data_IF_806730265770
#
_entry.id   IF_806730265770
#
_cell.length_a   1.000
_cell.length_b   1.000
_cell.length_c   1.000
_cell.angle_alpha   90.00
_cell.angle_beta   90.00
_cell.angle_gamma   90.00
#
_symmetry.space_group_name_H-M   'P 1'
#
loop_
_entity.id
_entity.type
_entity.pdbx_description
1 polymer ?
#
# COMPACT_ATOMS: atom_id res chain seq x y z
N UNK A 1 -16.76 -41.21 17.96
CA UNK A 1 -15.76 -40.54 18.03
C UNK A 1 -15.00 -39.82 17.55
N UNK A 2 -15.13 -40.16 15.66
CA UNK A 2 -14.17 -39.20 14.83
C UNK A 2 -14.68 -38.17 14.45
N UNK A 3 -16.43 -37.59 14.73
CA UNK A 3 -16.81 -36.17 14.44
C UNK A 3 -15.99 -35.01 15.48
N UNK A 4 -16.35 -35.49 16.52
CA UNK A 4 -15.38 -34.44 17.57
C UNK A 4 -14.11 -34.02 16.77
N UNK A 5 -13.10 -34.88 16.57
CA UNK A 5 -12.07 -35.05 16.20
C UNK A 5 -11.97 -33.84 14.83
N UNK A 6 -12.07 -34.03 13.80
CA UNK A 6 -12.25 -32.99 12.81
C UNK A 6 -13.14 -31.54 13.12
N UNK A 7 -13.77 -31.41 14.10
CA UNK A 7 -14.68 -30.06 14.99
C UNK A 7 -12.47 -29.88 15.60
N UNK A 8 -12.23 -30.20 15.65
CA UNK A 8 -11.44 -29.75 16.91
C UNK A 8 -10.31 -28.84 15.20
N UNK A 9 -9.90 -29.74 14.79
CA UNK A 9 -8.83 -29.52 14.08
C UNK A 9 -9.48 -28.16 12.52
N UNK A 10 -11.01 -28.35 12.71
CA UNK A 10 -11.37 -26.87 12.08
C UNK A 10 -11.13 -25.38 12.74
N UNK A 11 -11.48 -25.83 13.98
CA UNK A 11 -11.18 -24.69 14.81
C UNK A 11 -9.52 -24.35 14.70
N UNK A 12 -8.76 -25.41 14.92
CA UNK A 12 -7.29 -24.62 15.05
C UNK A 12 -7.10 -24.40 13.72
N UNK A 13 -7.21 -24.65 12.55
CA UNK A 13 -7.51 -23.81 11.72
C UNK A 13 -7.53 -22.13 11.17
N UNK A 14 -8.88 -22.44 12.45
CA UNK A 14 -9.75 -21.04 11.69
C UNK A 14 -8.99 -19.89 13.05
N UNK A 15 -8.47 -20.31 14.21
CA UNK A 15 -7.64 -19.49 15.40
C UNK A 15 -6.06 -19.30 14.58
N UNK A 16 -5.95 -20.16 13.75
CA UNK A 16 -4.19 -20.52 13.50
C UNK A 16 -4.26 -19.09 12.02
N UNK A 17 -4.91 -19.03 11.34
CA UNK A 17 -5.40 -18.01 10.70
C UNK A 17 -5.28 -16.32 10.78
N UNK A 18 -6.31 -16.41 12.39
CA UNK A 18 -6.83 -15.27 12.62
C UNK A 18 -5.37 -14.43 12.98
N UNK A 19 -4.80 -15.04 14.07
CA UNK A 19 -3.36 -14.89 14.92
C UNK A 19 -2.13 -14.45 13.80
N UNK A 20 -2.39 -14.99 13.01
CA UNK A 20 -1.11 -14.83 11.39
C UNK A 20 -1.56 -13.58 10.47
N UNK A 21 -2.74 -13.68 10.49
CA UNK A 21 -3.55 -12.32 10.25
C UNK A 21 -3.09 -10.56 10.94
N UNK A 22 -3.64 -10.96 11.98
CA UNK A 22 -3.09 -10.02 12.74
C UNK A 22 -2.19 -9.60 13.31
N UNK A 23 -1.05 -10.37 13.58
CA UNK A 23 0.01 -10.29 13.49
C UNK A 23 1.13 -9.58 11.95
N UNK A 24 0.78 -10.34 10.88
CA UNK A 24 0.88 -9.64 9.85
C UNK A 24 0.91 -8.16 9.49
N UNK A 25 -0.57 -8.06 9.82
CA UNK A 25 -0.90 -6.74 10.40
C UNK A 25 -0.13 -5.62 10.99
N UNK A 26 0.34 -6.08 12.22
CA UNK A 26 1.04 -5.30 12.94
C UNK A 26 2.55 -5.00 12.52
N UNK A 27 2.65 -5.89 12.14
CA UNK A 27 4.24 -5.99 11.16
C UNK A 27 4.45 -5.07 10.05
N UNK A 28 3.39 -5.21 8.91
CA UNK A 28 3.36 -4.26 7.85
C UNK A 28 3.08 -2.74 8.33
N UNK A 29 2.59 -2.31 10.08
CA UNK A 29 2.17 -1.12 10.08
C UNK A 29 3.57 -1.05 11.14
N UNK A 30 4.25 -1.45 11.66
CA UNK A 30 5.74 -0.94 11.78
C UNK A 30 6.57 -0.79 10.90
N UNK A 31 6.53 -1.37 9.80
CA UNK A 31 7.26 -1.19 8.44
C UNK A 31 6.86 0.18 7.51
N UNK A 32 5.56 0.34 7.51
CA UNK A 32 5.15 1.36 6.89
C UNK A 32 4.68 2.73 7.55
N UNK A 33 5.29 2.87 8.93
CA UNK A 33 5.35 3.99 9.76
C UNK A 33 6.80 4.61 9.74
N UNK A 34 7.50 3.53 9.53
CA UNK A 34 9.16 4.12 9.55
C UNK A 34 9.39 4.58 8.55
N UNK A 35 8.94 4.21 7.33
CA UNK A 35 9.20 4.79 6.07
C UNK A 35 8.33 6.34 5.80
N UNK A 36 7.25 6.53 6.48
CA UNK A 36 6.44 7.39 6.22
C UNK A 36 6.72 8.75 6.88
N UNK A 37 6.63 10.41 6.31
CA UNK A 37 5.90 10.07 5.20
C UNK A 37 6.95 9.71 4.37
N UNK A 38 6.20 8.77 2.78
CA UNK A 38 7.06 8.86 2.04
C UNK A 38 7.65 9.73 0.91
N UNK A 39 8.61 11.16 1.13
CA UNK A 39 8.56 12.35 0.63
C UNK A 39 8.95 11.93 -0.56
N UNK A 40 9.76 11.56 -1.41
CA UNK A 40 9.80 11.31 -2.73
C UNK A 40 8.82 10.58 -3.59
N UNK A 41 8.14 9.88 -3.10
CA UNK A 41 6.63 9.70 -3.63
C UNK A 41 5.74 11.00 -3.96
N UNK A 42 5.89 11.14 -2.59
CA UNK A 42 4.84 12.42 -2.91
C UNK A 42 5.46 13.40 -3.92
N UNK A 43 6.88 13.85 -3.99
CA UNK A 43 7.26 14.75 -5.01
C UNK A 43 6.76 14.15 -6.54
N UNK A 44 7.24 13.00 -6.07
CA UNK A 44 6.68 12.58 -7.64
C UNK A 44 4.98 12.46 -8.56
N UNK A 45 4.31 12.05 -7.08
CA UNK A 45 2.67 12.28 -7.35
C UNK A 45 2.34 13.76 -7.61
N UNK A 46 3.08 14.73 -7.00
CA UNK A 46 2.74 16.33 -7.20
C UNK A 46 3.35 16.46 -8.72
N UNK A 47 4.71 16.19 -9.04
CA UNK A 47 5.08 16.27 -10.74
C UNK A 47 4.53 15.83 -11.49
N UNK A 48 3.50 14.31 -11.74
CA UNK A 48 2.52 14.07 -12.47
C UNK A 48 1.28 15.36 -12.88
N UNK A 49 1.18 15.99 -11.34
CA UNK A 49 0.20 16.73 -11.56
C UNK A 49 0.54 18.31 -12.25
N UNK A 50 1.90 18.78 -12.32
CA UNK A 50 2.07 19.98 -13.14
C UNK A 50 1.51 19.85 -14.78
N UNK A 51 1.34 20.53 -15.22
CA UNK A 51 0.99 21.25 -16.37
C UNK A 51 1.98 21.94 -16.68
N UNK A 52 2.13 21.81 -18.30
CA UNK A 52 3.21 22.65 -18.88
C UNK A 52 4.22 21.88 -19.81
N UNK A 53 5.24 22.41 -20.86
CA UNK A 53 5.75 21.60 -21.76
C UNK A 53 7.32 22.06 -21.18
N UNK A 54 7.35 21.61 -19.74
CA UNK A 54 8.66 21.31 -19.16
C UNK A 54 8.28 20.71 -17.53
N UNK A 55 7.20 20.40 -17.66
CA UNK A 55 6.88 19.36 -16.75
C UNK A 55 7.32 18.09 -16.79
N UNK A 56 8.66 18.01 -16.24
CA UNK A 56 8.89 16.28 -16.11
C UNK A 56 8.08 15.47 -14.89
N UNK A 57 7.83 14.66 -15.55
CA UNK A 57 6.26 13.88 -14.89
C UNK A 57 7.03 12.55 -14.35
N UNK A 58 8.70 11.94 -14.60
CA UNK A 58 9.21 11.69 -14.13
C UNK A 58 9.88 11.91 -13.10
N UNK A 59 10.10 13.12 -12.46
CA UNK A 59 10.66 13.49 -11.47
C UNK A 59 10.42 13.03 -10.47
N UNK A 60 11.67 12.39 -9.53
CA UNK A 60 11.58 11.85 -8.23
C UNK A 60 11.15 10.51 -8.69
N UNK A 61 10.74 9.50 -9.37
CA UNK A 61 10.33 8.38 -9.78
C UNK A 61 11.25 7.21 -9.20
N UNK A 62 12.58 7.49 -9.19
CA UNK A 62 13.59 6.30 -8.76
C UNK A 62 13.60 6.44 -7.04
N UNK A 63 13.77 8.04 -6.81
CA UNK A 63 13.92 7.64 -5.32
C UNK A 63 12.55 7.35 -4.45
N UNK A 64 11.39 7.40 -5.29
CA UNK A 64 10.04 7.20 -5.07
C UNK A 64 10.33 5.33 -4.44
N UNK A 65 10.83 4.82 -6.03
CA UNK A 65 10.52 3.60 -5.68
C UNK A 65 11.53 2.87 -5.19
N UNK A 66 12.75 3.59 -4.50
CA UNK A 66 13.82 2.86 -3.66
C UNK A 66 13.12 3.38 -2.20
N UNK A 67 12.40 4.37 -1.79
CA UNK A 67 11.94 4.40 -0.41
C UNK A 67 10.39 3.26 -0.52
N UNK A 68 9.33 3.17 -1.55
CA UNK A 68 8.75 1.41 -1.50
C UNK A 68 9.56 1.01 -1.55
N UNK A 69 10.87 0.90 -1.54
CA UNK A 69 11.87 -0.90 -1.94
C UNK A 69 11.96 -0.56 -0.45
N UNK A 70 12.36 0.07 0.98
CA UNK A 70 12.46 -0.17 2.13
C UNK A 70 11.64 -1.33 2.42
N UNK A 71 10.23 -0.94 1.95
CA UNK A 71 9.20 -2.09 2.85
C UNK A 71 9.33 -3.25 1.84
N UNK A 72 8.65 -4.35 2.54
CA UNK A 72 8.83 -5.69 2.25
C UNK A 72 7.76 -5.82 1.41
N UNK A 73 7.77 -6.79 0.63
CA UNK A 73 6.21 -7.18 -0.93
C UNK A 73 5.41 -7.12 -0.11
N UNK A 74 4.77 -7.63 0.49
CA UNK A 74 3.61 -7.86 1.46
C UNK A 74 2.90 -6.56 2.11
N UNK A 75 4.24 -5.57 2.42
CA UNK A 75 3.58 -4.56 3.29
C UNK A 75 3.02 -3.36 1.97
N UNK A 76 3.59 -3.57 1.06
CA UNK A 76 3.81 -2.25 -0.15
C UNK A 76 2.61 -1.48 -0.16
N UNK A 77 1.73 -2.42 -0.10
CA UNK A 77 0.62 -2.33 -0.39
C UNK A 77 -0.41 -1.26 0.40
N UNK A 78 0.07 -1.55 2.15
CA UNK A 78 -0.42 -1.01 3.18
C UNK A 78 0.51 0.45 2.67
N UNK A 79 1.74 0.39 2.45
CA UNK A 79 2.23 1.84 2.10
C UNK A 79 1.97 2.76 0.95
N UNK A 80 1.30 2.31 0.02
CA UNK A 80 0.51 2.87 -0.68
C UNK A 80 -0.62 3.47 -0.60
N UNK A 81 -1.59 2.62 0.31
CA UNK A 81 -2.74 2.94 1.07
C UNK A 81 -2.23 4.34 1.61
N UNK A 82 -1.39 4.15 2.83
CA UNK A 82 -0.93 5.62 3.83
C UNK A 82 -0.84 6.87 3.18
N UNK A 83 0.47 6.25 1.98
CA UNK A 83 0.55 7.65 0.77
C UNK A 83 -0.67 8.56 0.21
N UNK A 84 -1.70 7.69 0.08
CA UNK A 84 -3.01 8.05 -0.92
C UNK A 84 -4.31 8.62 0.33
N UNK A 85 -3.76 8.54 1.92
CA UNK A 85 -4.59 8.97 2.87
C UNK A 85 -4.47 10.43 3.00
N UNK A 86 -3.18 10.40 3.17
CA UNK A 86 -1.59 11.82 3.58
C UNK A 86 -2.05 12.71 2.44
N UNK A 87 -2.76 12.22 0.97
CA UNK A 87 -2.57 13.04 0.09
C UNK A 87 -4.13 14.03 0.17
N UNK A 88 -4.16 15.30 -0.44
CA UNK A 88 -5.27 15.77 -0.41
C UNK A 88 -6.49 15.22 -1.01
N UNK A 89 -7.64 14.78 -0.52
CA UNK A 89 -8.65 13.87 -1.01
C UNK A 89 -9.61 14.78 -2.30
N UNK A 90 -8.96 16.35 -2.58
CA UNK A 90 -9.80 16.84 -3.69
C UNK A 90 -9.30 16.41 -4.93
N UNK A 91 -7.97 15.73 -5.10
CA UNK A 91 -7.30 15.29 -6.51
C UNK A 91 -7.18 13.49 -6.83
N UNK A 92 -8.88 13.42 -6.86
CA UNK A 92 -8.90 11.74 -7.92
C UNK A 92 -7.57 11.18 -8.74
N UNK A 93 -7.53 12.13 -9.51
CA UNK A 93 -6.40 11.85 -10.41
C UNK A 93 -4.76 11.38 -9.96
N UNK A 94 -4.34 12.15 -8.42
CA UNK A 94 -3.38 11.77 -7.66
C UNK A 94 -3.34 10.30 -7.09
N UNK A 95 -4.31 10.14 -6.51
CA UNK A 95 -5.05 8.70 -5.99
C UNK A 95 -4.79 7.92 -6.83
N UNK A 96 -5.48 7.73 -8.42
CA UNK A 96 -5.17 6.58 -8.97
C UNK A 96 -3.70 6.92 -9.69
N UNK A 97 -2.94 7.65 -9.78
CA UNK A 97 -1.51 7.69 -9.72
C UNK A 97 -0.68 6.76 -9.09
N UNK A 98 -1.44 7.09 -7.61
CA UNK A 98 -0.44 5.98 -6.56
C UNK A 98 -0.45 4.63 -6.81
N UNK A 99 -2.10 4.11 -7.76
CA UNK A 99 -2.21 2.79 -7.85
C UNK A 99 -1.31 2.32 -9.06
N UNK A 100 -0.94 2.65 -9.64
CA UNK A 100 0.15 2.66 -11.04
C UNK A 100 1.50 2.50 -10.70
N UNK A 101 2.23 3.15 -8.99
CA UNK A 101 2.95 3.16 -8.50
C UNK A 101 3.95 1.96 -8.29
N UNK A 102 3.82 0.89 -7.76
CA UNK A 102 4.19 -0.49 -7.71
C UNK A 102 4.02 -1.20 -9.30
N UNK A 103 3.39 -0.85 -9.86
CA UNK A 103 3.69 -1.18 -11.61
C UNK A 103 4.83 -0.48 -12.32
N UNK A 104 5.34 0.79 -12.22
CA UNK A 104 5.53 1.53 -12.04
C UNK A 104 7.34 1.24 -11.55
N UNK A 105 7.49 0.63 -10.34
CA UNK A 105 8.56 0.69 -9.33
C UNK A 105 8.68 -0.99 -9.94
N UNK A 106 8.54 -1.82 -11.04
CA UNK A 106 8.41 -3.26 -11.32
C UNK A 106 7.91 -4.19 -10.04
N UNK A 107 7.35 -3.71 -9.35
CA UNK A 107 7.12 -4.69 -8.20
C UNK A 107 5.13 -5.26 -8.28
N UNK A 108 5.28 -5.86 -7.37
CA UNK A 108 3.59 -6.72 -7.42
C UNK A 108 2.54 -5.45 -7.63
N UNK A 109 1.87 -5.73 -8.53
CA UNK A 109 0.49 -4.68 -8.27
C UNK A 109 -0.44 -4.46 -7.39
N UNK A 110 -0.83 -3.53 -6.64
CA UNK A 110 -1.95 -3.58 -5.42
C UNK A 110 -3.14 -3.70 -6.08
N UNK A 111 -4.19 -3.96 -5.26
CA UNK A 111 -5.58 -3.21 -5.27
C UNK A 111 -5.95 -1.84 -5.15
N UNK A 112 -5.83 -0.99 -5.71
CA UNK A 112 -6.47 0.51 -5.16
C UNK A 112 -7.72 0.55 -4.30
N UNK A 113 -7.99 0.68 -3.29
CA UNK A 113 -9.09 0.43 -2.63
C UNK A 113 -9.58 1.40 -3.57
N UNK A 114 -11.32 0.86 -3.87
CA UNK A 114 -12.48 2.00 -4.27
C UNK A 114 -12.88 2.56 -2.87
N UNK A 115 -12.46 3.80 -3.19
CA UNK A 115 -12.80 5.13 -2.03
C UNK A 115 -14.15 4.73 -1.74
N UNK A 116 -14.88 3.67 -1.15
CA UNK A 116 -16.37 3.77 -0.22
C UNK A 116 -16.29 5.02 0.41
N UNK A 117 -16.86 6.38 -0.38
CA UNK A 117 -17.45 7.18 0.96
C UNK A 117 -18.25 6.69 1.79
N UNK A 118 -17.36 5.93 2.58
CA UNK A 118 -18.06 5.63 3.98
C UNK A 118 -18.89 6.63 4.65
N UNK A 119 -19.88 7.00 4.74
CA UNK A 119 -20.66 8.50 5.20
C UNK A 119 -21.38 7.49 6.06
#
# INVERSE_FOLDING_TARGET
MAKLTALILLIVAIVGSASAYSYRGDRCEQEVEKVMPMRSCMMWAESKMRRGPHANKEEHLSECCSELGQVSSECRCKAVKEMMMEMPQRQVEMQRMMCSLPTKCQMSSCACPRFSYDD
#
